data_IF_844659430153
#
_entry.id   IF_844659430153
#
_cell.length_a   1.000
_cell.length_b   1.000
_cell.length_c   1.000
_cell.angle_alpha   90.00
_cell.angle_beta   90.00
_cell.angle_gamma   90.00
#
_symmetry.space_group_name_H-M   'P 1'
#
loop_
_entity.id
_entity.type
_entity.pdbx_description
1 polymer ?
#
# COMPACT_ATOMS: atom_id res chain seq x y z
N UNK A 1 -2.24 16.88 -7.97
CA UNK A 1 -1.69 16.14 -6.71
C UNK A 1 -1.59 15.08 -7.20
N UNK A 2 -0.21 13.96 -7.33
CA UNK A 2 -0.38 12.90 -7.54
C UNK A 2 -1.64 11.84 -7.48
N UNK A 3 -2.36 12.34 -5.94
CA UNK A 3 -3.62 11.86 -5.73
C UNK A 3 -4.84 11.86 -6.71
N UNK A 4 -4.47 13.11 -7.40
CA UNK A 4 -5.75 13.42 -8.00
C UNK A 4 -5.57 12.72 -9.85
N UNK A 5 -4.28 12.37 -10.42
CA UNK A 5 -3.63 11.39 -11.54
C UNK A 5 -4.59 10.62 -11.26
N UNK A 6 -4.65 9.50 -10.26
CA UNK A 6 -5.85 7.73 -10.00
C UNK A 6 -6.97 8.47 -9.78
N UNK A 7 -7.88 9.98 -10.26
CA UNK A 7 -9.22 9.38 -10.23
C UNK A 7 -9.98 8.21 -11.28
N UNK A 8 -9.50 7.71 -11.94
CA UNK A 8 -9.77 6.95 -12.99
C UNK A 8 -10.26 5.53 -12.22
N UNK A 9 -9.25 5.33 -10.97
CA UNK A 9 -9.45 4.16 -10.09
C UNK A 9 -10.20 4.19 -9.03
N UNK A 10 -10.84 5.50 -8.59
CA UNK A 10 -11.45 5.75 -7.73
C UNK A 10 -12.01 7.02 -8.03
N UNK A 11 -13.57 7.36 -8.57
CA UNK A 11 -14.09 8.60 -8.55
C UNK A 11 -14.97 8.64 -7.74
N UNK A 12 -15.68 8.08 -6.77
CA UNK A 12 -16.50 7.82 -5.52
C UNK A 12 -16.30 8.77 -4.33
N UNK A 13 -15.18 8.74 -4.17
CA UNK A 13 -14.83 9.70 -3.16
C UNK A 13 -12.91 9.70 -2.98
N UNK A 14 -12.65 10.89 -2.28
CA UNK A 14 -11.23 11.08 -2.00
C UNK A 14 -11.03 11.60 -0.83
N UNK A 15 -9.53 11.29 -0.28
CA UNK A 15 -8.96 11.85 0.77
C UNK A 15 -7.83 12.08 0.98
N UNK A 16 -7.38 12.47 1.84
CA UNK A 16 -5.86 13.25 2.23
C UNK A 16 -5.52 13.17 3.43
N UNK A 17 -4.49 12.51 3.72
CA UNK A 17 -3.60 12.72 4.89
C UNK A 17 -2.46 13.21 4.68
N UNK A 18 -2.18 14.69 5.83
CA UNK A 18 -0.84 15.48 5.78
C UNK A 18 -0.43 15.38 7.38
N UNK A 19 0.87 15.23 7.21
CA UNK A 19 1.38 15.31 8.64
C UNK A 19 3.22 15.71 8.52
N UNK A 20 3.36 17.16 8.80
CA UNK A 20 4.86 17.63 8.66
C UNK A 20 5.18 17.02 6.63
N UNK A 21 6.06 16.53 6.99
CA UNK A 21 6.85 15.95 5.42
C UNK A 21 6.22 14.75 4.78
N UNK A 22 5.17 13.98 5.52
CA UNK A 22 4.38 12.49 5.12
C UNK A 22 3.39 13.12 4.80
N UNK A 23 2.80 12.47 3.34
CA UNK A 23 1.16 12.40 2.54
C UNK A 23 0.98 10.80 2.44
N UNK A 24 -0.15 10.63 2.73
CA UNK A 24 -1.21 9.78 2.32
C UNK A 24 -2.16 10.21 1.51
N UNK A 25 -2.35 9.70 0.11
CA UNK A 25 -3.43 9.77 -0.76
C UNK A 25 -4.13 8.80 -1.11
N UNK A 26 -5.78 8.64 -1.26
CA UNK A 26 -6.72 8.17 -1.54
C UNK A 26 -7.63 8.45 -2.87
N UNK A 27 -7.94 7.18 -3.66
CA UNK A 27 -9.27 7.56 -4.53
C UNK A 27 -9.66 6.29 -3.99
N UNK A 28 -11.05 6.42 -3.90
CA UNK A 28 -12.04 5.38 -4.23
C UNK A 28 -13.08 5.05 -5.12
N UNK A 29 -13.07 3.74 -5.34
CA UNK A 29 -14.17 3.41 -6.27
C UNK A 29 -15.01 2.68 -5.08
N UNK A 30 -16.42 3.01 -5.17
CA UNK A 30 -16.91 2.22 -3.96
C UNK A 30 -17.99 1.40 -4.38
N UNK A 31 -17.02 -0.27 -4.16
CA UNK A 31 -18.00 -1.30 -5.09
C UNK A 31 -18.53 -2.08 -3.76
N UNK A 32 -18.40 -2.28 -2.85
CA UNK A 32 -19.03 -3.66 -1.96
C UNK A 32 -19.46 -2.74 -0.41
N UNK A 33 -18.57 -1.67 -0.15
CA UNK A 33 -19.19 -0.89 0.97
C UNK A 33 -19.50 0.46 -0.05
N UNK A 34 -20.43 0.79 0.24
CA UNK A 34 -20.82 2.35 -0.50
C UNK A 34 -21.32 3.18 0.56
N UNK A 35 -21.03 2.92 2.29
CA UNK A 35 -20.66 3.69 3.20
C UNK A 35 -20.07 4.62 3.46
N UNK A 36 -19.55 6.09 3.78
CA UNK A 36 -19.02 6.90 4.52
C UNK A 36 -18.20 5.97 5.28
N UNK A 37 -18.58 4.87 5.48
CA UNK A 37 -17.03 4.07 6.84
C UNK A 37 -16.10 4.01 6.17
N UNK A 38 -15.84 3.38 4.80
CA UNK A 38 -15.10 3.11 3.91
C UNK A 38 -13.91 4.29 3.53
N UNK A 39 -14.27 5.67 3.73
CA UNK A 39 -13.34 6.69 3.63
C UNK A 39 -12.01 6.55 4.04
N UNK A 40 -10.53 6.84 3.57
CA UNK A 40 -9.50 6.75 3.20
C UNK A 40 -8.71 8.07 3.20
N UNK A 41 -7.33 8.09 3.71
CA UNK A 41 -6.93 7.63 4.43
C UNK A 41 -7.41 7.25 5.97
N UNK A 42 -7.58 6.08 6.34
CA UNK A 42 -8.62 5.48 7.85
C UNK A 42 -7.33 6.03 8.83
N UNK A 43 -7.65 7.05 9.57
CA UNK A 43 -6.61 7.23 11.33
C UNK A 43 -8.04 6.38 11.91
N UNK A 44 -6.93 5.18 12.89
CA UNK A 44 -7.53 5.08 14.42
C UNK A 44 -6.10 4.36 15.31
N UNK A 45 -6.35 5.27 16.21
CA UNK A 45 -5.43 4.48 17.47
C UNK A 45 -3.79 5.34 16.96
N UNK A 46 -3.92 5.97 16.55
CA UNK A 46 -2.30 6.44 15.94
C UNK A 46 -1.68 5.81 14.63
N UNK A 47 -2.61 4.91 13.62
CA UNK A 47 -2.18 4.26 12.90
C UNK A 47 -3.15 5.17 11.39
N UNK A 48 -2.93 5.60 10.60
CA UNK A 48 -2.86 5.75 9.09
C UNK A 48 -3.18 4.76 8.19
N UNK A 49 -4.11 4.57 7.47
CA UNK A 49 -3.67 3.67 6.28
C UNK A 49 -4.28 4.18 4.66
N UNK A 50 -4.40 3.62 3.84
CA UNK A 50 -4.40 3.98 2.60
C UNK A 50 -4.23 2.40 2.12
N UNK A 51 -5.26 2.05 1.47
CA UNK A 51 -5.61 0.63 0.81
C UNK A 51 -6.31 0.28 -0.58
N UNK A 52 -5.82 -0.37 -1.28
CA UNK A 52 -6.91 -0.75 -2.62
C UNK A 52 -6.59 -2.32 -2.70
N UNK A 53 -7.63 -2.60 -2.28
CA UNK A 53 -8.46 -4.38 -3.01
C UNK A 53 -9.09 -4.45 -1.49
N UNK A 54 -8.95 -6.10 -1.63
CA UNK A 54 -9.98 -6.41 -0.46
C UNK A 54 -9.36 -7.85 0.35
N UNK A 55 -10.01 -7.81 1.88
CA UNK A 55 -9.12 -8.75 2.76
C UNK A 55 -10.69 -9.62 2.38
N UNK A 56 -10.91 -10.63 1.51
CA UNK A 56 -11.65 -11.75 1.65
C UNK A 56 -12.43 -12.31 3.00
N UNK A 57 -11.78 -12.19 3.90
CA UNK A 57 -12.18 -13.50 5.21
C UNK A 57 -12.29 -12.26 6.01
N UNK A 58 -12.08 -10.98 6.29
CA UNK A 58 -11.87 -9.86 7.26
C UNK A 58 -12.97 -9.78 8.35
N UNK A 59 -14.04 -10.99 7.99
CA UNK A 59 -15.23 -11.09 8.75
C UNK A 59 -14.85 -12.24 10.00
N UNK A 60 -14.21 -13.10 9.68
CA UNK A 60 -13.29 -13.89 10.38
C UNK A 60 -12.27 -13.97 11.11
N UNK A 61 -11.51 -12.74 10.81
CA UNK A 61 -10.24 -12.11 11.27
C UNK A 61 -10.94 -11.56 12.37
N UNK A 62 -11.70 -10.58 12.34
CA UNK A 62 -12.59 -9.41 12.88
C UNK A 62 -12.86 -10.75 14.53
N UNK A 63 -13.82 -11.69 13.85
CA UNK A 63 -14.21 -12.27 14.67
C UNK A 63 -12.97 -13.16 16.01
N UNK A 64 -12.02 -13.00 15.22
CA UNK A 64 -11.06 -13.19 16.52
C UNK A 64 -10.03 -12.51 17.34
N UNK A 65 -10.19 -11.34 16.51
CA UNK A 65 -9.86 -9.93 17.73
C UNK A 65 -10.88 -9.20 18.42
N UNK A 66 -12.14 -10.01 17.88
CA UNK A 66 -13.16 -9.62 19.24
C UNK A 66 -13.01 -10.27 20.25
N UNK A 67 -12.39 -11.95 19.94
CA UNK A 67 -12.53 -12.72 21.14
C UNK A 67 -11.18 -12.08 21.91
N UNK A 68 -10.10 -11.40 21.54
CA UNK A 68 -9.39 -11.24 21.98
C UNK A 68 -9.22 -9.20 22.51
N UNK A 69 -10.52 -9.13 22.27
CA UNK A 69 -11.25 -7.64 23.39
C UNK A 69 -11.05 -6.59 22.39
N UNK A 70 -10.82 -6.72 21.03
CA UNK A 70 -10.92 -5.24 20.32
C UNK A 70 -12.35 -5.22 19.90
N UNK A 71 -12.19 -3.62 19.93
CA UNK A 71 -13.78 -2.87 19.56
C UNK A 71 -13.29 -2.31 18.03
N UNK A 72 -14.37 -2.49 17.26
CA UNK A 72 -14.77 -2.21 15.64
C UNK A 72 -15.84 -0.96 15.68
N UNK A 73 -15.12 0.23 15.13
CA UNK A 73 -16.41 1.14 14.53
C UNK A 73 -16.82 1.35 13.25
N UNK A 74 -16.64 0.62 12.38
CA UNK A 74 -16.94 0.32 11.15
C UNK A 74 -16.58 -1.38 10.97
N UNK A 75 -17.91 -1.42 9.94
CA UNK A 75 -17.46 -3.16 9.38
C UNK A 75 -17.01 -3.01 8.10
N UNK A 76 -15.96 -2.31 7.93
CA UNK A 76 -14.67 -2.39 6.93
C UNK A 76 -13.98 -3.20 7.25
N UNK A 77 -13.40 -3.84 6.18
CA UNK A 77 -12.08 -4.60 6.24
C UNK A 77 -10.48 -4.19 6.52
N UNK A 78 -11.07 -2.14 5.89
CA UNK A 78 -9.55 -1.58 6.33
C UNK A 78 -9.21 -1.34 7.41
N UNK A 79 -10.18 -1.31 8.56
CA UNK A 79 -10.21 -1.29 9.67
C UNK A 79 -9.59 -2.63 10.76
N UNK A 80 -9.85 -4.26 10.07
CA UNK A 80 -9.67 -5.17 10.40
C UNK A 80 -8.13 -4.79 10.19
N UNK A 81 -7.45 -4.52 8.98
CA UNK A 81 -6.13 -4.38 8.66
C UNK A 81 -6.02 -3.49 9.81
N UNK A 82 -5.95 -2.63 10.48
CA UNK A 82 -5.53 -1.40 11.42
C UNK A 82 -5.27 -1.89 12.74
N UNK A 83 -6.23 -2.73 13.05
CA UNK A 83 -6.54 -3.38 13.99
C UNK A 83 -5.85 -4.20 14.84
N UNK A 84 -5.69 -5.18 13.17
CA UNK A 84 -4.41 -6.76 13.29
C UNK A 84 -3.35 -5.99 13.19
N UNK A 85 -3.14 -5.43 12.85
CA UNK A 85 -1.51 -4.73 12.56
C UNK A 85 -1.17 -4.56 14.17
N UNK A 86 -2.49 -3.61 14.80
CA UNK A 86 -2.31 -3.29 16.14
C UNK A 86 -1.83 -4.21 16.87
N UNK A 87 -2.36 -5.69 16.91
CA UNK A 87 -2.19 -6.82 17.78
C UNK A 87 -0.92 -7.53 17.00
N UNK A 88 -0.88 -7.79 15.62
CA UNK A 88 0.13 -8.70 15.81
C UNK A 88 1.36 -8.53 14.47
N UNK A 89 1.18 -6.94 14.53
CA UNK A 89 2.75 -6.45 13.60
C UNK A 89 2.25 -6.45 12.17
N UNK A 90 3.22 -6.79 11.22
CA UNK A 90 3.63 -7.32 10.21
C UNK A 90 2.78 -8.15 9.86
N UNK A 91 2.76 -9.25 11.00
CA UNK A 91 2.69 -10.69 10.37
C UNK A 91 1.21 -11.09 10.48
N UNK A 92 -0.01 -9.87 10.99
CA UNK A 92 -1.51 -9.35 10.43
C UNK A 92 -1.52 -10.69 9.15
N UNK A 93 -0.69 -10.27 7.95
CA UNK A 93 -0.73 -10.71 6.58
C UNK A 93 -1.13 -12.35 6.74
N UNK A 94 -0.50 -13.32 7.75
CA UNK A 94 -0.80 -14.27 7.49
C UNK A 94 -2.00 -14.73 7.78
N UNK A 95 -2.89 -14.00 7.99
CA UNK A 95 -4.20 -14.21 8.50
C UNK A 95 -5.01 -13.53 7.11
N UNK A 96 -4.73 -13.24 6.25
CA UNK A 96 -5.67 -12.20 5.18
C UNK A 96 -5.39 -13.33 3.95
N UNK A 97 -6.69 -13.10 3.66
CA UNK A 97 -6.88 -13.87 2.40
C UNK A 97 -7.72 -12.93 1.65
N UNK A 98 -6.78 -12.61 0.21
CA UNK A 98 -7.29 -11.46 -0.36
C UNK A 98 -6.20 -11.05 -1.73
N UNK A 99 -6.78 -9.92 -2.38
CA UNK A 99 -5.89 -8.83 -3.04
C UNK A 99 -5.72 -7.92 -2.96
N UNK A 100 -4.80 -7.38 -2.60
CA UNK A 100 -4.71 -5.91 -1.73
C UNK A 100 -3.33 -5.43 -1.93
N UNK A 101 -3.18 -3.72 -1.92
CA UNK A 101 -2.28 -3.27 -1.69
C UNK A 101 -2.29 -2.51 -0.88
N UNK A 102 -1.68 -1.91 0.15
CA UNK A 102 -1.47 -0.97 1.04
C UNK A 102 -0.52 -0.01 2.15
N UNK A 103 -0.20 1.14 2.09
CA UNK A 103 0.37 1.63 2.85
C UNK A 103 0.20 2.25 4.47
N UNK A 104 0.45 1.65 5.44
CA UNK A 104 0.32 2.08 6.92
C UNK A 104 1.36 3.11 7.29
N UNK A 105 0.68 3.88 8.06
CA UNK A 105 1.55 4.93 9.13
C UNK A 105 1.59 4.61 9.91
N UNK A 106 1.99 3.99 10.83
CA UNK A 106 2.76 4.20 12.84
C UNK A 106 3.24 5.36 12.91
N UNK A 107 2.25 6.19 13.89
CA UNK A 107 2.87 7.79 14.05
C UNK A 107 3.85 7.08 15.18
N UNK A 108 3.64 6.62 16.47
CA UNK A 108 4.18 5.83 17.17
C UNK A 108 5.80 5.61 16.81
N UNK A 109 5.74 4.70 16.27
CA UNK A 109 7.39 4.56 15.48
C UNK A 109 7.93 5.15 14.20
N UNK A 110 7.24 5.67 13.66
CA UNK A 110 7.33 7.18 12.45
C UNK A 110 8.08 5.93 11.38
N UNK A 111 7.24 5.11 11.26
CA UNK A 111 7.30 3.82 9.66
C UNK A 111 5.89 3.92 9.11
N UNK A 112 6.72 4.08 7.99
CA UNK A 112 5.62 4.12 6.85
C UNK A 112 5.80 2.31 6.44
N UNK A 113 4.84 1.81 6.22
CA UNK A 113 4.55 0.25 5.88
C UNK A 113 3.62 0.17 4.57
N UNK A 114 5.10 -0.63 3.55
CA UNK A 114 3.75 -0.66 2.39
C UNK A 114 4.30 -2.26 2.40
N UNK A 115 2.79 -2.88 1.95
CA UNK A 115 2.36 -3.81 1.63
C UNK A 115 1.71 -4.64 0.52
N UNK A 116 2.40 -5.71 -0.11
CA UNK A 116 1.77 -6.24 -1.10
C UNK A 116 1.24 -7.88 -1.62
N UNK A 117 0.36 -7.98 -2.36
CA UNK A 117 -0.79 -9.14 -1.35
C UNK A 117 0.54 -10.17 -2.40
N UNK A 118 0.25 -11.61 -2.31
CA UNK A 118 0.92 -12.76 -2.06
C UNK A 118 1.06 -13.02 -3.62
N UNK A 119 0.03 -12.71 -4.48
CA UNK A 119 0.25 -12.60 -5.72
C UNK A 119 0.26 -11.63 -6.74
N UNK A 120 0.62 -10.30 -5.69
CA UNK A 120 0.95 -8.97 -6.39
C UNK A 120 -0.23 -8.69 -7.55
N UNK A 121 -1.25 -9.23 -7.48
CA UNK A 121 -2.38 -8.85 -7.85
C UNK A 121 -3.15 -7.19 -8.07
N UNK A 122 -2.80 -6.89 -6.83
CA UNK A 122 -3.30 -5.25 -6.97
C UNK A 122 -1.56 -4.52 -7.17
N UNK A 123 -1.36 -3.67 -7.79
CA UNK A 123 -0.10 -2.85 -8.60
C UNK A 123 0.35 -2.17 -7.20
N UNK A 124 1.67 -1.54 -6.77
CA UNK A 124 2.31 -0.80 -5.77
C UNK A 124 3.38 -0.73 -5.92
N UNK A 125 3.45 0.48 -6.41
CA UNK A 125 4.91 1.08 -6.90
C UNK A 125 5.50 2.20 -5.56
N UNK A 126 6.59 2.18 -5.94
CA UNK A 126 7.91 2.92 -5.08
C UNK A 126 8.99 3.79 -5.52
N UNK A 127 9.42 4.70 -5.55
CA UNK A 127 10.64 5.78 -5.55
C UNK A 127 11.29 6.27 -4.46
N UNK A 128 12.82 6.30 -4.83
CA UNK A 128 13.51 6.64 -3.96
C UNK A 128 14.58 7.64 -4.30
N UNK A 129 15.13 8.76 -4.08
CA UNK A 129 16.28 9.41 -4.02
C UNK A 129 16.24 10.76 -3.64
N UNK A 130 17.51 11.31 -3.26
CA UNK A 130 17.76 12.22 -2.80
C UNK A 130 16.87 12.69 -1.21
N UNK A 131 16.47 11.86 -0.45
CA UNK A 131 15.59 12.15 0.56
C UNK A 131 14.19 12.16 -0.17
N UNK A 132 13.55 11.75 -1.37
CA UNK A 132 12.40 11.68 -1.43
C UNK A 132 11.84 10.63 -1.37
N UNK A 133 10.65 10.09 -0.82
CA UNK A 133 9.99 8.64 -0.93
C UNK A 133 8.89 8.88 -1.43
N UNK A 134 8.17 7.95 -2.84
CA UNK A 134 6.89 7.88 -3.57
C UNK A 134 6.11 6.49 -3.08
N UNK A 135 5.44 6.74 -3.35
CA UNK A 135 4.52 5.24 -3.47
C UNK A 135 3.09 5.51 -4.43
N UNK A 136 2.95 5.00 -5.13
CA UNK A 136 1.27 4.66 -5.77
C UNK A 136 0.92 3.54 -6.13
N UNK A 137 -0.30 3.32 -6.56
CA UNK A 137 -0.58 2.01 -7.65
C UNK A 137 -0.36 2.33 -9.29
N UNK A 138 0.07 3.57 -9.31
CA UNK A 138 0.55 3.25 -11.12
C UNK A 138 1.42 4.52 -10.98
N UNK A 139 2.33 4.21 -11.69
CA UNK A 139 3.26 5.31 -11.92
C UNK A 139 3.08 6.82 -12.78
N UNK A 140 1.69 6.84 -13.38
CA UNK A 140 1.23 8.48 -13.80
C UNK A 140 1.56 9.09 -12.61
N UNK A 141 1.19 8.79 -11.11
CA UNK A 141 1.13 9.53 -9.67
C UNK A 141 2.30 10.17 -9.90
N UNK A 142 3.23 9.41 -9.97
CA UNK A 142 4.95 10.03 -10.20
C UNK A 142 5.45 11.20 -10.79
N UNK A 143 4.45 11.21 -11.59
CA UNK A 143 4.85 12.51 -12.47
C UNK A 143 3.75 14.09 -11.99
N UNK A 144 3.11 13.51 -11.31
CA UNK A 144 2.72 14.77 -10.73
C UNK A 144 3.97 15.65 -9.50
N UNK A 145 4.91 14.86 -9.40
CA UNK A 145 5.73 15.49 -8.48
C UNK A 145 7.00 15.88 -8.72
N UNK A 146 7.36 17.32 -8.58
CA UNK A 146 8.64 17.57 -9.25
C UNK A 146 9.81 17.19 -8.98
N UNK A 147 9.80 16.16 -7.95
CA UNK A 147 11.18 15.27 -7.81
C UNK A 147 11.10 14.30 -8.32
N UNK A 148 10.37 13.80 -9.24
CA UNK A 148 10.25 12.49 -9.96
C UNK A 148 11.07 12.59 -11.44
N UNK A 149 12.16 11.55 -10.84
CA UNK A 149 13.35 11.39 -12.59
C UNK A 149 12.76 10.45 -13.78
N UNK A 150 12.15 11.21 -14.66
CA UNK A 150 11.80 10.20 -15.73
C UNK A 150 12.67 9.61 -16.55
N UNK A 151 13.38 9.15 -15.80
CA UNK A 151 15.41 8.44 -16.77
C UNK A 151 14.20 6.84 -16.99
N UNK A 152 14.35 6.58 -18.70
CA UNK A 152 13.99 5.32 -19.11
C UNK A 152 15.05 4.04 -18.59
N UNK A 153 14.89 3.23 -18.28
CA UNK A 153 15.51 1.72 -18.39
C UNK A 153 15.32 1.22 -19.41
N UNK A 154 16.37 1.46 -20.33
CA UNK A 154 16.66 0.25 -21.22
C UNK A 154 16.28 -0.84 -21.13
N UNK A 155 17.09 -1.68 -19.69
CA UNK A 155 17.29 -2.68 -19.59
C UNK A 155 15.41 -3.31 -19.40
N UNK A 156 14.69 -2.50 -18.64
CA UNK A 156 13.14 -2.46 -18.72
C UNK A 156 12.59 -2.78 -19.62
N UNK A 157 13.12 -1.54 -21.09
CA UNK A 157 12.36 -1.68 -22.53
C UNK A 157 12.65 -2.98 -23.35
N UNK A 158 14.10 -3.51 -22.86
CA UNK A 158 14.61 -4.78 -23.55
C UNK A 158 13.25 -5.89 -22.77
N UNK A 159 13.21 -6.02 -21.41
CA UNK A 159 12.55 -6.74 -21.21
C UNK A 159 10.52 -7.14 -21.28
N UNK A 160 10.34 -5.52 -21.59
CA UNK A 160 9.31 -5.35 -21.81
C UNK A 160 9.17 -5.65 -23.42
N UNK A 161 9.78 -5.39 -24.43
CA UNK A 161 9.72 -6.20 -25.79
C UNK A 161 10.05 -8.17 -25.90
N UNK A 162 11.23 -8.17 -24.93
CA UNK A 162 10.88 -10.08 -24.83
C UNK A 162 9.88 -10.35 -24.39
N UNK A 163 9.01 -9.84 -23.40
CA UNK A 163 8.41 -10.68 -22.87
C UNK A 163 6.71 -9.98 -22.55
N UNK A 164 6.40 -8.74 -22.84
CA UNK A 164 5.04 -8.58 -23.60
C UNK A 164 4.71 -7.64 -21.82
N UNK A 165 5.40 -7.76 -21.27
CA UNK A 165 5.52 -6.84 -19.76
C UNK A 165 6.86 -6.60 -18.85
N UNK A 166 6.92 -5.58 -18.59
CA UNK A 166 8.48 -5.47 -17.71
C UNK A 166 7.64 -6.14 -16.23
N UNK A 167 8.91 -7.40 -15.72
CA UNK A 167 8.65 -8.21 -14.76
C UNK A 167 8.77 -7.25 -12.92
N UNK A 168 8.52 -7.44 -11.81
CA UNK A 168 9.00 -7.09 -10.60
C UNK A 168 10.05 -7.32 -10.66
N UNK A 169 11.28 -7.11 -9.67
CA UNK A 169 10.93 -5.41 -9.52
C UNK A 169 11.39 -4.33 -10.23
N UNK A 170 11.57 -4.52 -11.45
CA UNK A 170 11.47 -3.43 -12.61
C UNK A 170 10.44 -2.76 -12.80
N UNK A 171 10.56 -1.36 -13.61
CA UNK A 171 9.68 -0.41 -13.74
C UNK A 171 10.23 0.24 -14.93
N UNK A 172 9.55 0.98 -15.65
CA UNK A 172 10.19 1.83 -17.11
C UNK A 172 11.20 2.49 -16.88
N UNK A 173 10.87 3.29 -15.68
CA UNK A 173 11.58 4.43 -14.63
C UNK A 173 12.71 3.48 -13.93
N UNK A 174 14.49 4.12 -14.47
CA UNK A 174 15.26 3.55 -13.44
C UNK A 174 15.21 3.47 -12.06
N UNK A 175 14.58 4.76 -11.34
CA UNK A 175 14.27 4.52 -10.04
C UNK A 175 13.15 4.55 -9.09
N UNK A 176 12.28 4.20 -10.60
CA UNK A 176 10.74 3.62 -9.93
C UNK A 176 11.14 2.05 -9.47
N UNK A 177 10.04 1.60 -8.41
CA UNK A 177 10.21 0.07 -8.28
C UNK A 177 9.05 -0.41 -8.43
N UNK A 178 8.83 -1.84 -8.94
CA UNK A 178 7.38 -2.80 -8.32
C UNK A 178 7.85 -3.03 -7.09
N UNK A 179 7.03 -3.03 -6.33
CA UNK A 179 7.11 -3.96 -5.02
C UNK A 179 6.92 -5.40 -5.70
N UNK A 180 7.34 -6.71 -5.24
CA UNK A 180 7.82 -7.72 -5.50
C UNK A 180 6.03 -8.54 -4.81
N UNK A 181 5.83 -9.48 -5.38
CA UNK A 181 4.32 -10.15 -4.45
C UNK A 181 4.78 -10.67 -3.29
N UNK A 182 3.83 -10.44 -2.27
CA UNK A 182 3.86 -11.40 -1.09
C UNK A 182 5.08 -10.46 -0.31
N UNK A 183 5.48 -8.93 -0.39
CA UNK A 183 6.29 -8.45 0.58
C UNK A 183 6.11 -7.60 1.12
N UNK A 184 6.50 -6.93 1.75
CA UNK A 184 7.07 -5.42 2.59
C UNK A 184 8.09 -5.12 2.08
N UNK A 185 7.83 -3.53 2.52
CA UNK A 185 8.74 -2.21 2.36
C UNK A 185 8.35 -1.54 3.64
N UNK A 186 9.38 -1.07 4.60
CA UNK A 186 9.45 -0.56 5.52
C UNK A 186 10.24 0.63 5.07
N UNK A 187 9.94 1.81 5.40
CA UNK A 187 10.35 3.06 5.77
C UNK A 187 10.14 3.80 7.30
N UNK A 188 11.76 3.60 7.72
CA UNK A 188 11.55 4.50 9.23
C UNK A 188 11.99 5.77 8.82
N UNK A 189 11.08 7.01 9.37
CA UNK A 189 11.63 8.35 8.61
C UNK A 189 12.61 9.09 9.71
N UNK A 190 12.91 8.44 11.53
CA UNK A 190 14.18 8.95 12.06
C UNK A 190 15.05 8.78 11.45
N UNK A 191 15.72 7.66 10.85
CA UNK A 191 16.91 7.40 10.37
C UNK A 191 16.92 6.84 8.56
N UNK A 192 16.17 7.40 7.88
CA UNK A 192 15.71 7.38 6.73
C UNK A 192 16.17 6.00 5.66
N UNK A 193 15.90 4.71 6.98
CA UNK A 193 16.49 3.30 6.92
C UNK A 193 15.19 2.66 5.68
N UNK A 194 15.19 2.16 4.22
CA UNK A 194 14.33 1.31 3.90
C UNK A 194 14.58 -0.10 4.14
N UNK A 195 13.87 -1.00 4.42
CA UNK A 195 13.90 -2.53 4.70
C UNK A 195 13.16 -3.29 3.58
N UNK A 196 13.35 -3.74 2.92
CA UNK A 196 12.36 -5.20 2.34
C UNK A 196 12.15 -6.10 2.86
N UNK A 197 11.04 -7.30 2.82
CA UNK A 197 11.45 -8.35 3.14
C UNK A 197 10.31 -9.26 2.25
N UNK A 198 9.94 -10.33 2.29
CA UNK A 198 9.06 -11.60 2.01
C UNK A 198 8.25 -11.97 2.84
N UNK A 199 7.20 -12.48 2.90
CA UNK A 199 6.20 -12.90 3.95
C UNK A 199 5.57 -13.48 3.12
N UNK A 200 5.40 -14.21 2.26
CA UNK A 200 4.96 -15.35 1.54
C UNK A 200 6.13 -15.63 -0.13
N UNK A 201 6.31 -16.52 -0.36
CA UNK A 201 7.01 -17.09 -1.61
C UNK A 201 5.91 -18.89 -1.89
N UNK A 202 5.94 -18.98 -3.72
CA UNK A 202 5.33 -19.98 -3.82
C UNK A 202 5.75 -21.59 -3.55
N UNK A 203 7.04 -21.33 -3.12
CA UNK A 203 7.88 -22.05 -3.00
C UNK A 203 7.53 -22.74 -1.30
N UNK A 204 6.88 -21.98 -0.43
CA UNK A 204 6.30 -22.24 0.98
C UNK A 204 5.46 -22.23 1.11
N UNK A 205 4.28 -22.65 0.07
CA UNK A 205 2.50 -22.57 0.37
C UNK A 205 2.89 -24.63 -0.20
#
# INVERSE_FOLDING_TARGET
>A
AMRDALTYGGPDDAGLYLEGQLALGHRRLSVLDLSPAGHQPMEREGLVITFNGEVYNFMEVRRKLEREGFVFETGTDTEVILKAYRRWGPEMVQHFRGMFAFALWDKREQKLLLCRDRLGVKPLYWYEKNGLFLFASELKAFHEHPGFEKAVNPEAVSLFLQQGYIPAPHSIFRQARKLEPGSFLELSLPDWSIRQWRYWGPAEA
#
